data_IF_268520409354
#
_entry.id   IF_268520409354
#
_cell.length_a   1.000
_cell.length_b   1.000
_cell.length_c   1.000
_cell.angle_alpha   90.00
_cell.angle_beta   90.00
_cell.angle_gamma   90.00
#
_symmetry.space_group_name_H-M   'P 1'
#
loop_
_entity.id
_entity.type
_entity.pdbx_description
1 polymer ?
#
# COMPACT_ATOMS: atom_id res chain seq x y z
N UNK A 1 -28.90 -3.24 5.57
CA UNK A 1 -28.00 -1.97 5.60
C UNK A 1 -27.17 -1.92 6.78
N UNK A 2 -27.09 -3.11 7.86
CA UNK A 2 -26.36 -3.27 9.18
C UNK A 2 -24.90 -4.03 8.55
N UNK A 3 -25.09 -4.69 7.11
CA UNK A 3 -24.13 -5.44 6.89
C UNK A 3 -23.40 -4.60 5.77
N UNK A 4 -23.61 -3.92 5.09
CA UNK A 4 -23.19 -2.70 3.98
C UNK A 4 -22.33 -1.50 5.07
N UNK A 5 -22.88 -0.99 5.87
CA UNK A 5 -22.04 -0.43 6.89
C UNK A 5 -20.80 -1.00 7.35
N UNK A 6 -21.27 -2.19 7.63
CA UNK A 6 -20.01 -3.02 8.40
C UNK A 6 -19.05 -2.96 7.31
N UNK A 7 -19.11 -3.48 5.99
CA UNK A 7 -18.17 -3.49 5.06
C UNK A 7 -17.87 -2.21 4.48
N UNK A 8 -18.18 -1.58 4.40
CA UNK A 8 -17.52 0.37 4.51
C UNK A 8 -16.57 0.71 5.62
N UNK A 9 -16.98 0.33 6.73
CA UNK A 9 -16.10 0.28 8.03
C UNK A 9 -14.27 -0.89 7.75
N UNK A 10 -14.69 -1.77 7.63
CA UNK A 10 -13.73 -2.96 7.19
C UNK A 10 -12.76 -1.92 5.72
N UNK A 11 -13.95 -1.86 5.12
CA UNK A 11 -12.71 -1.38 3.88
C UNK A 11 -12.43 0.36 4.59
N UNK A 12 -12.78 1.06 5.30
CA UNK A 12 -11.92 1.93 5.99
C UNK A 12 -10.83 1.67 6.89
N UNK A 13 -11.34 1.08 7.39
CA UNK A 13 -9.92 0.43 8.66
C UNK A 13 -8.69 -0.43 7.35
N UNK A 14 -9.21 -1.03 6.21
CA UNK A 14 -8.01 -1.54 5.03
C UNK A 14 -7.31 -0.59 4.93
N UNK A 15 -8.13 0.38 4.36
CA UNK A 15 -7.37 1.76 3.43
C UNK A 15 -6.97 2.82 4.57
N UNK A 16 -6.80 2.80 5.86
CA UNK A 16 -6.00 3.74 6.71
C UNK A 16 -5.08 2.47 6.75
N UNK A 17 -5.06 1.12 7.35
CA UNK A 17 -3.68 0.75 7.12
C UNK A 17 -2.97 0.52 5.80
N UNK A 18 -3.21 0.50 5.04
CA UNK A 18 -2.85 0.47 3.28
C UNK A 18 -1.85 2.41 3.05
N UNK A 19 -2.78 2.88 3.23
CA UNK A 19 -2.58 4.20 3.29
C UNK A 19 -0.62 4.53 4.10
N UNK A 20 -0.21 3.81 5.13
CA UNK A 20 0.79 4.06 6.53
C UNK A 20 1.87 2.73 6.00
N UNK A 21 3.27 3.20 5.86
CA UNK A 21 4.32 2.46 5.43
C UNK A 21 4.14 1.03 6.58
N UNK A 22 4.09 -0.22 6.67
CA UNK A 22 4.26 -0.70 7.58
C UNK A 22 3.63 -1.34 7.73
N UNK A 23 1.87 -1.46 7.38
CA UNK A 23 0.57 -2.07 8.12
C UNK A 23 -0.10 -2.54 6.63
N UNK A 24 -0.27 -3.68 6.99
CA UNK A 24 -0.86 -4.06 5.28
C UNK A 24 -2.22 -4.17 5.76
N UNK A 25 -3.46 -3.50 4.58
CA UNK A 25 -4.68 -3.42 4.42
C UNK A 25 -5.05 -5.05 4.25
N UNK A 26 -4.54 -6.22 3.90
CA UNK A 26 -4.43 -7.73 3.72
C UNK A 26 -4.38 -8.29 5.36
N UNK A 27 -3.97 -7.83 6.32
CA UNK A 27 -4.03 -8.43 7.13
C UNK A 27 -5.16 -8.02 7.97
N UNK A 28 -5.60 -6.40 8.02
CA UNK A 28 -6.95 -6.12 8.52
C UNK A 28 -8.26 -6.87 7.67
N UNK A 29 -8.15 -7.18 6.12
CA UNK A 29 -8.94 -7.81 5.87
C UNK A 29 -9.14 -9.50 6.42
N UNK A 30 -7.65 -10.35 6.49
CA UNK A 30 -8.14 -11.42 7.20
C UNK A 30 -8.81 -11.08 8.79
N UNK A 31 -8.10 -10.63 9.83
CA UNK A 31 -8.63 -10.32 10.92
C UNK A 31 -10.40 -9.92 10.77
N UNK A 32 -10.67 -9.29 10.15
CA UNK A 32 -11.76 -8.77 10.39
C UNK A 32 -12.85 -9.52 9.32
N UNK A 33 -12.24 -11.14 8.67
CA UNK A 33 -12.73 -12.11 7.71
C UNK A 33 -13.51 -11.86 6.95
N UNK A 34 -13.26 -10.69 5.91
CA UNK A 34 -13.63 -10.53 4.60
C UNK A 34 -12.43 -11.00 3.54
N UNK A 35 -11.35 -11.62 3.97
CA UNK A 35 -10.04 -11.66 3.29
C UNK A 35 -10.75 -12.81 2.18
N UNK A 36 -11.28 -14.18 2.68
CA UNK A 36 -11.57 -14.94 1.33
C UNK A 36 -12.47 -14.64 0.25
N UNK A 37 -13.22 -14.04 0.80
CA UNK A 37 -14.59 -13.33 0.01
C UNK A 37 -13.99 -12.00 -0.77
N UNK A 38 -13.02 -11.55 -0.67
CA UNK A 38 -12.17 -10.62 -1.20
C UNK A 38 -11.41 -11.08 -2.51
N UNK A 39 -10.70 -11.92 -2.43
CA UNK A 39 -9.78 -12.78 -3.04
C UNK A 39 -11.18 -13.64 -3.90
N UNK A 40 -12.07 -13.91 -3.44
CA UNK A 40 -12.96 -14.87 -4.33
C UNK A 40 -13.67 -13.73 -5.66
N UNK A 41 -13.49 -12.34 -5.17
CA UNK A 41 -14.79 -11.13 -5.61
C UNK A 41 -13.41 -11.21 -6.93
N UNK A 42 -12.19 -10.85 -6.66
CA UNK A 42 -11.24 -10.13 -7.65
C UNK A 42 -11.15 -11.69 -8.16
N UNK A 43 -10.55 -12.58 -8.16
CA UNK A 43 -10.02 -13.42 -8.71
C UNK A 43 -11.37 -14.04 -9.83
N UNK A 44 -12.70 -13.81 -9.47
CA UNK A 44 -13.64 -14.18 -10.59
C UNK A 44 -13.62 -13.21 -11.55
N UNK A 45 -13.25 -12.36 -11.49
CA UNK A 45 -12.96 -11.44 -12.36
C UNK A 45 -11.82 -11.72 -13.88
N UNK A 46 -12.12 -12.08 -15.02
CA UNK A 46 -10.95 -12.40 -15.69
C UNK A 46 -10.65 -11.16 -16.90
N UNK A 47 -9.29 -11.32 -16.66
CA UNK A 47 -8.82 -10.37 -18.40
C UNK A 47 -9.53 -10.22 -19.69
N UNK A 48 -10.63 -11.66 -19.83
CA UNK A 48 -11.20 -11.50 -20.38
C UNK A 48 -12.46 -10.87 -20.79
N UNK A 49 -13.33 -10.42 -19.34
CA UNK A 49 -14.27 -9.85 -19.22
C UNK A 49 -14.42 -8.13 -19.55
N UNK A 50 -12.96 -7.54 -20.10
CA UNK A 50 -12.49 -6.55 -20.66
C UNK A 50 -13.14 -5.94 -21.97
N UNK A 51 -13.22 -7.46 -22.73
CA UNK A 51 -14.22 -7.57 -23.66
C UNK A 51 -15.80 -6.69 -23.70
N UNK A 52 -16.40 -7.05 -22.42
CA UNK A 52 -17.64 -6.67 -21.80
C UNK A 52 -17.75 -5.27 -21.51
N UNK A 53 -16.69 -4.59 -21.74
CA UNK A 53 -16.84 -3.27 -21.38
C UNK A 53 -16.90 -2.39 -23.14
N UNK A 54 -16.07 -2.88 -23.86
CA UNK A 54 -16.35 -2.81 -25.91
C UNK A 54 -17.98 -3.40 -26.04
N UNK A 55 -18.84 -4.16 -25.54
CA UNK A 55 -20.08 -4.63 -25.55
C UNK A 55 -21.28 -3.82 -25.49
N UNK A 56 -20.83 -2.39 -24.21
CA UNK A 56 -21.93 -1.81 -23.65
C UNK A 56 -22.98 -1.22 -24.09
N UNK A 57 -22.82 -0.95 -25.52
CA UNK A 57 -23.61 -0.63 -26.47
C UNK A 57 -24.88 -1.74 -26.80
N UNK A 58 -24.69 -2.91 -26.65
CA UNK A 58 -25.29 -4.17 -26.69
C UNK A 58 -26.18 -4.42 -25.84
N UNK A 59 -27.71 -4.79 -25.96
CA UNK A 59 -28.54 -5.39 -24.60
C UNK A 59 -27.93 -6.64 -24.04
N UNK A 60 -27.21 -7.91 -24.96
CA UNK A 60 -26.43 -8.96 -24.57
C UNK A 60 -25.28 -8.86 -23.75
N UNK A 61 -24.18 -7.27 -24.21
CA UNK A 61 -23.41 -6.93 -23.41
C UNK A 61 -23.45 -6.37 -21.67
N UNK A 62 -24.56 -5.54 -22.06
CA UNK A 62 -25.11 -5.32 -20.63
C UNK A 62 -25.42 -6.29 -19.37
N UNK A 63 -26.29 -7.13 -20.62
CA UNK A 63 -26.88 -8.45 -19.33
C UNK A 63 -25.43 -9.12 -18.68
N UNK A 64 -24.32 -9.71 -19.85
CA UNK A 64 -23.32 -10.35 -19.52
C UNK A 64 -22.20 -9.64 -18.44
N UNK A 65 -22.45 -7.77 -18.18
CA UNK A 65 -21.73 -7.09 -17.27
C UNK A 65 -22.72 -7.19 -16.23
N UNK A 66 -23.70 -7.29 -16.30
CA UNK A 66 -24.96 -7.61 -15.05
C UNK A 66 -24.74 -9.26 -14.15
N UNK A 67 -23.90 -10.08 -14.68
CA UNK A 67 -23.55 -11.14 -14.24
C UNK A 67 -22.25 -11.69 -13.92
N UNK A 68 -21.45 -10.73 -15.05
CA UNK A 68 -19.93 -10.56 -14.10
C UNK A 68 -20.07 -9.41 -12.96
N UNK A 69 -21.04 -8.58 -12.85
CA UNK A 69 -21.04 -8.09 -11.64
C UNK A 69 -21.77 -8.44 -10.41
N UNK A 70 -23.03 -9.71 -10.49
CA UNK A 70 -23.32 -10.63 -9.75
C UNK A 70 -22.20 -12.07 -9.14
N UNK A 71 -21.01 -12.48 -10.48
CA UNK A 71 -20.44 -12.91 -9.87
C UNK A 71 -18.85 -12.49 -9.23
N UNK A 72 -18.78 -11.34 -9.38
CA UNK A 72 -17.54 -10.50 -8.80
C UNK A 72 -18.15 -10.07 -7.56
N UNK A 73 -19.51 -9.77 -6.60
CA UNK A 73 -19.91 -9.82 -5.75
C UNK A 73 -19.70 -7.84 -5.81
N UNK A 74 -20.25 -7.37 -6.59
CA UNK A 74 -19.97 -6.11 -7.21
C UNK A 74 -20.33 -4.93 -6.16
N UNK A 75 -21.72 -5.48 -5.23
CA UNK A 75 -21.57 -4.49 -4.44
C UNK A 75 -20.60 -4.67 -2.90
N UNK A 76 -20.46 -5.82 -3.06
CA UNK A 76 -19.37 -5.80 -2.03
C UNK A 76 -17.87 -4.94 -2.23
N UNK A 77 -17.47 -5.39 -3.66
CA UNK A 77 -16.13 -4.47 -3.98
C UNK A 77 -16.38 -3.10 -3.87
N UNK A 78 -17.70 -2.51 -4.44
CA UNK A 78 -18.15 -0.84 -4.43
C UNK A 78 -18.45 -0.57 -3.17
N UNK A 79 -18.66 -0.99 -2.42
CA UNK A 79 -18.54 -0.68 -0.63
C UNK A 79 -17.62 -0.72 0.10
N UNK A 80 -16.67 -1.70 -0.17
CA UNK A 80 -15.88 -1.83 0.62
C UNK A 80 -14.05 -0.51 -0.44
N UNK A 81 -14.65 -0.67 -1.40
CA UNK A 81 -13.71 -0.32 -2.22
C UNK A 81 -13.99 1.85 -1.83
N UNK A 82 -15.15 2.06 -1.76
CA UNK A 82 -15.82 3.28 -0.80
C UNK A 82 -14.88 3.84 0.39
N UNK A 83 -15.11 2.63 1.37
CA UNK A 83 -14.45 2.54 2.80
C UNK A 83 -13.49 2.68 2.54
N UNK A 84 -12.15 2.09 1.68
CA UNK A 84 -10.97 2.07 1.27
C UNK A 84 -10.53 3.46 0.38
N UNK A 85 -11.50 4.27 -0.35
CA UNK A 85 -10.87 5.15 -0.61
C UNK A 85 -11.06 6.67 0.47
N UNK A 86 -12.25 6.62 0.89
CA UNK A 86 -12.59 7.53 2.08
C UNK A 86 -11.27 7.42 2.84
N UNK A 87 -10.68 6.31 3.29
CA UNK A 87 -9.59 6.41 4.25
C UNK A 87 -8.61 7.02 3.51
N UNK A 88 -8.04 6.44 2.45
CA UNK A 88 -6.80 6.92 1.71
C UNK A 88 -6.70 8.43 1.48
N UNK A 89 -7.97 9.11 0.90
CA UNK A 89 -8.23 10.37 0.71
C UNK A 89 -8.18 11.44 2.11
N UNK A 90 -8.61 10.89 3.41
CA UNK A 90 -8.83 11.80 4.84
C UNK A 90 -6.94 11.61 5.52
N UNK A 91 -6.60 10.10 5.09
CA UNK A 91 -5.25 9.93 5.51
C UNK A 91 -4.19 10.63 4.58
N UNK A 92 -4.59 10.59 3.67
CA UNK A 92 -3.29 11.68 2.67
C UNK A 92 -2.88 12.75 3.50
N UNK A 93 -3.91 13.49 3.27
CA UNK A 93 -4.01 14.95 4.09
C UNK A 93 -3.37 15.52 5.42
N UNK A 94 -3.94 13.77 6.20
CA UNK A 94 -2.72 14.28 7.00
C UNK A 94 -1.26 13.91 6.57
N UNK A 95 -1.47 12.89 6.66
CA UNK A 95 0.10 12.01 6.10
C UNK A 95 1.05 13.30 5.37
N UNK A 96 0.39 14.15 4.36
CA UNK A 96 0.93 15.23 3.96
C UNK A 96 1.33 16.27 4.13
N UNK A 97 0.80 16.45 5.70
CA UNK A 97 1.03 17.83 6.55
C UNK A 97 1.85 17.20 7.68
N UNK A 98 1.69 15.92 7.71
CA UNK A 98 2.97 15.66 8.63
C UNK A 98 4.34 15.28 8.23
N UNK A 99 4.33 14.83 7.43
CA UNK A 99 5.38 14.71 6.24
C UNK A 99 6.58 15.74 5.97
N UNK A 100 5.03 17.27 6.02
CA UNK A 100 5.72 18.54 5.55
C UNK A 100 6.84 19.45 6.68
N UNK A 101 5.48 18.98 7.62
CA UNK A 101 5.60 20.12 9.03
C UNK A 101 6.76 19.08 10.05
N UNK A 102 6.81 17.78 10.02
CA UNK A 102 6.89 16.95 11.33
C UNK A 102 7.70 16.08 10.51
N UNK A 103 8.87 15.80 9.49
CA UNK A 103 9.29 14.87 8.63
C UNK A 103 10.10 13.68 9.38
N UNK A 104 10.98 14.13 10.47
CA UNK A 104 11.35 13.35 11.52
C UNK A 104 11.01 12.65 12.49
N UNK A 105 9.65 13.45 12.69
CA UNK A 105 8.93 12.58 13.93
C UNK A 105 7.62 11.55 12.67
N UNK A 106 7.33 11.89 12.01
CA UNK A 106 6.74 10.40 10.46
C UNK A 106 7.67 9.64 10.34
N UNK A 107 9.19 9.98 9.96
CA UNK A 107 9.86 9.09 9.61
C UNK A 107 10.30 8.39 10.73
N UNK A 108 10.01 8.94 12.52
CA UNK A 108 10.31 8.00 13.55
C UNK A 108 9.13 6.85 13.73
N UNK A 109 8.08 7.46 13.75
CA UNK A 109 6.46 6.31 13.29
C UNK A 109 6.40 5.18 12.53
N UNK A 110 7.34 5.81 10.99
CA UNK A 110 7.49 5.00 10.47
C UNK A 110 8.47 3.65 10.28
N UNK A 111 9.43 4.16 11.27
CA UNK A 111 10.52 3.39 11.19
C UNK A 111 9.95 1.98 12.20
N UNK A 112 9.36 3.02 13.84
CA UNK A 112 8.64 1.90 14.26
C UNK A 112 7.66 0.84 14.08
N UNK A 113 6.92 1.59 13.04
CA UNK A 113 5.97 0.59 12.27
C UNK A 113 6.78 -0.40 11.33
N UNK A 114 7.67 0.12 10.49
CA UNK A 114 8.44 -1.17 9.83
C UNK A 114 9.34 -2.18 10.70
N UNK A 115 9.90 -1.80 11.61
CA UNK A 115 10.92 -2.44 12.60
C UNK A 115 10.18 -3.50 13.39
N UNK A 116 8.95 -2.99 14.34
CA UNK A 116 8.01 -3.89 14.50
C UNK A 116 7.12 -5.19 13.45
N UNK A 117 6.80 -4.91 12.64
CA UNK A 117 6.43 -5.70 11.18
C UNK A 117 7.24 -6.70 11.15
N UNK A 118 8.82 -6.18 11.15
CA UNK A 118 9.88 -7.15 10.51
C UNK A 118 10.17 -7.68 11.68
N UNK A 119 10.49 -7.54 12.97
CA UNK A 119 10.27 -8.46 14.06
C UNK A 119 9.29 -9.39 14.21
N UNK A 120 7.93 -9.09 14.06
CA UNK A 120 6.88 -9.98 13.90
C UNK A 120 6.55 -11.15 12.83
N UNK A 121 7.34 -10.82 11.59
CA UNK A 121 7.00 -11.43 10.44
C UNK A 121 8.42 -12.29 10.69
N UNK A 122 9.41 -12.03 11.14
CA UNK A 122 10.97 -13.02 12.10
C UNK A 122 10.57 -14.45 11.81
N UNK A 123 9.92 -14.77 12.66
CA UNK A 123 9.33 -16.30 12.40
C UNK A 123 8.93 -16.82 11.24
N UNK A 124 8.90 -16.34 10.57
CA UNK A 124 8.52 -17.02 8.90
C UNK A 124 9.86 -16.76 8.08
N UNK A 125 11.04 -16.53 8.73
CA UNK A 125 12.24 -15.95 7.92
C UNK A 125 12.83 -17.33 7.88
N UNK A 126 13.39 -18.03 6.69
CA UNK A 126 14.54 -18.94 6.69
C UNK A 126 15.60 -18.51 6.58
N UNK A 127 16.62 -18.54 6.77
CA UNK A 127 18.31 -18.59 5.87
C UNK A 127 18.71 -20.07 6.53
N UNK A 128 18.03 -20.83 6.76
CA UNK A 128 18.98 -22.16 6.80
C UNK A 128 19.82 -22.83 5.77
N UNK A 129 19.09 -22.25 4.40
CA UNK A 129 20.29 -22.74 3.18
C UNK A 129 21.13 -21.39 2.73
N UNK A 130 22.57 -21.65 2.29
CA UNK A 130 22.93 -20.61 1.19
C UNK A 130 22.43 -19.59 0.57
N UNK A 131 21.16 -20.30 -0.19
CA UNK A 131 20.23 -19.84 -1.33
C UNK A 131 19.26 -19.13 -0.40
N UNK A 132 18.84 -19.15 0.76
CA UNK A 132 17.79 -18.39 1.52
C UNK A 132 18.48 -17.12 2.07
N UNK A 133 20.12 -17.49 2.58
CA UNK A 133 20.79 -16.35 2.90
C UNK A 133 21.34 -15.37 1.85
N UNK A 134 21.31 -16.10 0.30
CA UNK A 134 21.79 -14.86 -0.33
C UNK A 134 20.37 -14.06 -0.90
N UNK A 135 18.79 -14.73 -0.65
CA UNK A 135 17.95 -14.19 -0.79
C UNK A 135 17.87 -12.73 0.30
N UNK A 136 18.42 -13.22 1.31
CA UNK A 136 18.01 -11.91 2.19
C UNK A 136 18.79 -10.69 2.23
N UNK A 137 20.13 -11.08 1.88
CA UNK A 137 21.09 -10.31 1.44
C UNK A 137 20.86 -9.56 0.40
N UNK A 138 20.64 -10.07 -0.64
CA UNK A 138 19.94 -9.10 -1.79
C UNK A 138 18.26 -8.73 -1.55
N UNK A 139 17.95 -8.78 -0.64
CA UNK A 139 16.20 -8.23 -0.50
C UNK A 139 16.54 -6.61 0.83
N UNK A 140 17.78 -6.81 1.59
CA UNK A 140 18.53 -6.42 2.05
C UNK A 140 19.17 -4.93 1.55
N UNK A 141 20.08 -5.77 0.74
CA UNK A 141 20.89 -4.60 -0.07
C UNK A 141 19.98 -3.55 -1.15
N UNK A 142 19.20 -4.78 -1.98
CA UNK A 142 18.21 -4.16 -2.83
C UNK A 142 17.50 -2.41 -2.06
N UNK A 143 16.73 -2.81 -0.75
CA UNK A 143 15.89 -1.98 -0.28
C UNK A 143 16.97 -0.66 0.06
N UNK A 144 17.92 -1.42 0.94
CA UNK A 144 19.16 -0.25 1.09
C UNK A 144 19.45 0.47 0.38
N UNK A 145 19.98 0.31 -0.79
CA UNK A 145 20.40 0.73 -1.96
C UNK A 145 19.53 1.64 -2.94
N UNK A 146 18.33 1.33 -2.79
CA UNK A 146 17.11 2.33 -3.59
C UNK A 146 16.77 3.32 -2.40
N UNK A 147 16.20 2.93 -1.23
CA UNK A 147 16.10 3.99 -0.14
C UNK A 147 17.63 4.90 0.27
N UNK A 148 18.98 4.69 -0.35
CA UNK A 148 19.90 5.59 0.15
C UNK A 148 19.78 6.49 -1.57
N UNK A 149 18.91 6.41 -2.60
CA UNK A 149 19.30 6.89 -3.72
C UNK A 149 18.66 8.42 -3.38
N UNK A 150 18.93 9.63 -3.86
CA UNK A 150 18.17 11.07 -4.19
C UNK A 150 17.04 10.35 -4.04
N UNK A 151 15.88 11.03 -4.17
CA UNK A 151 14.67 11.06 -4.95
C UNK A 151 14.67 11.79 -6.35
N UNK A 152 15.39 12.38 -6.91
CA UNK A 152 16.00 13.10 -8.01
C UNK A 152 16.57 11.84 -8.46
N UNK A 153 17.40 10.43 -8.53
CA UNK A 153 18.03 9.92 -9.06
C UNK A 153 16.97 8.90 -9.72
N UNK A 154 15.53 8.33 -9.31
CA UNK A 154 14.68 7.64 -9.63
C UNK A 154 13.96 8.17 -10.13
N UNK A 155 13.31 9.22 -10.27
CA UNK A 155 12.53 10.24 -10.77
C UNK A 155 11.13 10.24 -10.37
N UNK A 156 10.02 10.40 -10.65
CA UNK A 156 8.55 10.47 -10.85
C UNK A 156 7.95 10.26 -12.41
N UNK A 157 9.05 9.93 -13.61
CA UNK A 157 8.14 9.77 -14.65
C UNK A 157 7.11 8.46 -14.80
N UNK A 158 5.83 9.30 -15.61
CA UNK A 158 4.84 8.01 -15.90
C UNK A 158 5.24 6.61 -16.08
N UNK A 159 6.06 6.02 -16.65
CA UNK A 159 6.54 4.98 -16.68
C UNK A 159 6.85 4.23 -15.11
N UNK A 160 7.64 5.11 -14.31
CA UNK A 160 7.81 4.60 -13.06
C UNK A 160 7.20 4.89 -12.36
N UNK A 161 6.07 5.88 -12.21
CA UNK A 161 4.65 5.80 -11.45
C UNK A 161 3.56 4.24 -11.93
N UNK A 162 3.60 4.20 -13.35
CA UNK A 162 2.97 3.03 -13.64
C UNK A 162 3.37 1.31 -13.28
N UNK A 163 4.32 1.44 -12.92
CA UNK A 163 5.45 0.18 -12.29
C UNK A 163 5.12 0.15 -10.86
N UNK A 164 5.44 1.35 -10.16
CA UNK A 164 4.75 1.72 -8.70
C UNK A 164 3.77 1.34 -8.51
N UNK A 165 2.64 1.65 -8.89
CA UNK A 165 1.19 1.66 -8.88
C UNK A 165 0.86 -0.23 -8.70
N UNK A 166 2.19 -0.96 -10.19
CA UNK A 166 1.37 -1.80 -9.91
C UNK A 166 2.61 -2.82 -9.11
N UNK A 167 3.44 -2.78 -8.54
CA UNK A 167 4.38 -3.68 -7.76
C UNK A 167 3.44 -3.29 -6.13
N UNK A 168 2.81 -2.04 -5.65
CA UNK A 168 2.20 -1.72 -4.37
C UNK A 168 1.14 -2.78 -4.40
N UNK A 169 -0.31 -2.67 -5.57
CA UNK A 169 -1.00 -3.50 -5.62
C UNK A 169 -1.13 -4.92 -5.41
N UNK A 170 0.05 -5.49 -5.68
CA UNK A 170 0.71 -6.84 -5.67
C UNK A 170 0.60 -6.90 -4.24
N UNK A 171 1.65 -6.36 -3.50
CA UNK A 171 2.31 -6.24 -2.10
C UNK A 171 0.73 -6.20 -1.15
N UNK A 172 -0.45 -5.20 -1.44
CA UNK A 172 -1.31 -5.24 -0.75
C UNK A 172 -2.31 -6.38 -0.84
N UNK A 173 -2.40 -7.15 -1.30
CA UNK A 173 -3.23 -8.14 -1.22
C UNK A 173 -2.93 -9.17 -0.45
N UNK A 174 -1.43 -9.22 -0.49
CA UNK A 174 -0.53 -10.49 0.09
C UNK A 174 -1.01 -10.08 2.16
N UNK A 175 -1.32 -10.96 3.01
CA UNK A 175 -1.61 -10.37 4.22
C UNK A 175 0.13 -10.30 5.00
N UNK A 176 0.21 -9.37 5.31
CA UNK A 176 1.68 -9.31 6.11
C UNK A 176 2.91 -8.59 5.27
N UNK A 177 2.00 -7.68 3.95
CA UNK A 177 2.81 -7.11 2.82
C UNK A 177 2.07 -5.77 2.98
N UNK A 178 2.91 -4.71 3.13
CA UNK A 178 2.57 -3.65 2.93
C UNK A 178 2.50 -2.67 1.64
N UNK A 179 1.90 -2.46 0.95
CA UNK A 179 2.01 -2.11 -0.68
C UNK A 179 2.48 -0.59 -0.45
N UNK A 180 2.06 0.19 0.09
CA UNK A 180 2.60 1.90 1.10
C UNK A 180 3.91 1.93 1.21
N UNK A 181 4.71 0.64 2.33
CA UNK A 181 6.13 0.48 2.33
C UNK A 181 6.83 0.14 0.87
N UNK A 182 6.41 -0.34 -0.09
CA UNK A 182 7.05 -0.64 -1.22
C UNK A 182 7.07 0.71 -1.86
N UNK A 183 5.95 1.39 -2.14
CA UNK A 183 6.18 3.21 -2.72
C UNK A 183 6.78 3.82 -1.78
N UNK A 184 7.13 3.52 -0.33
CA UNK A 184 8.28 4.43 0.25
C UNK A 184 9.62 4.16 -0.01
N UNK A 185 9.50 2.44 -0.14
CA UNK A 185 11.27 2.28 -0.52
C UNK A 185 11.73 2.81 -1.84
N UNK A 186 10.79 2.80 -2.61
CA UNK A 186 10.83 3.27 -4.19
C UNK A 186 10.72 4.38 -4.08
N UNK A 187 10.79 5.70 -3.54
CA UNK A 187 10.93 7.05 -3.21
C UNK A 187 9.77 7.88 -3.91
N UNK A 188 8.66 6.76 -4.41
CA UNK A 188 7.24 7.28 -5.16
C UNK A 188 6.37 7.49 -4.00
N UNK A 189 6.26 7.76 -2.42
CA UNK A 189 5.17 7.49 -1.79
C UNK A 189 4.88 8.74 -1.68
N UNK A 190 6.09 9.78 -1.30
CA UNK A 190 5.63 11.39 -0.93
C UNK A 190 5.23 11.87 -2.18
N UNK A 191 5.29 11.52 -3.67
CA UNK A 191 5.07 12.39 -4.72
C UNK A 191 4.11 12.15 -4.97
N UNK A 192 3.26 10.27 -4.75
CA UNK A 192 1.75 9.92 -4.66
C UNK A 192 0.49 10.33 -3.76
N UNK A 193 1.51 10.46 -2.46
CA UNK A 193 0.59 11.44 -1.27
C UNK A 193 0.50 13.22 -1.95
N UNK A 194 1.44 13.74 -2.55
CA UNK A 194 1.23 15.34 -2.91
C UNK A 194 0.14 14.94 -4.15
N UNK A 195 0.56 14.37 -4.57
CA UNK A 195 -0.54 14.15 -6.42
C UNK A 195 -2.15 13.73 -6.16
N UNK A 196 -1.98 13.04 -5.37
CA UNK A 196 -3.26 12.68 -5.00
C UNK A 196 -4.13 13.43 -3.88
N UNK A 197 -3.64 14.41 -3.30
CA UNK A 197 -3.87 15.54 -2.41
C UNK A 197 -4.47 16.75 -3.29
N UNK A 198 -3.49 17.33 -3.98
CA UNK A 198 -3.60 17.66 -5.46
C UNK A 198 -4.93 18.39 -6.29
N UNK A 199 -4.95 16.71 -6.48
CA UNK A 199 -5.85 16.03 -7.65
C UNK A 199 -7.25 16.52 -6.56
N UNK A 200 -7.55 15.97 -5.56
CA UNK A 200 -8.76 15.82 -4.45
C UNK A 200 -8.90 17.65 -4.35
N UNK A 201 -8.14 18.12 -4.25
CA UNK A 201 -8.39 19.35 -4.18
C UNK A 201 -8.53 20.32 -5.46
N UNK A 202 -7.88 19.95 -6.20
CA UNK A 202 -8.73 20.51 -7.42
C UNK A 202 -9.98 20.01 -8.07
N UNK A 203 -10.69 18.32 -7.40
CA UNK A 203 -11.63 18.02 -7.91
C UNK A 203 -12.65 19.28 -7.12
N UNK A 204 -12.55 19.11 -5.83
CA UNK A 204 -13.12 20.60 -4.94
C UNK A 204 -13.48 21.94 -4.96
N UNK A 205 -12.03 21.73 -5.87
CA UNK A 205 -11.97 23.30 -6.25
C UNK A 205 -12.99 23.66 -7.99
N UNK A 206 -13.18 23.01 -7.94
CA UNK A 206 -14.03 22.77 -9.51
C UNK A 206 -15.75 23.40 -9.19
N UNK A 207 -16.02 22.42 -8.00
CA UNK A 207 -17.04 23.21 -7.40
C UNK A 207 -17.30 24.73 -7.07
N UNK A 208 -16.32 24.98 -6.63
CA UNK A 208 -16.07 26.43 -6.56
C UNK A 208 -15.89 27.09 -7.63
N UNK A 209 -16.26 26.86 -8.94
CA UNK A 209 -15.76 27.77 -10.25
C UNK A 209 -13.95 27.45 -10.19
N UNK A 210 -12.95 26.60 -10.25
CA UNK A 210 -12.18 26.65 -10.43
C UNK A 210 -11.97 26.23 -11.75
N UNK A 211 -10.63 26.07 -12.39
CA UNK A 211 -10.06 25.82 -13.96
C UNK A 211 -9.79 24.05 -13.89
N UNK A 212 -10.52 23.29 -15.04
CA UNK A 212 -10.00 22.12 -15.32
C UNK A 212 -8.58 21.70 -15.71
N UNK A 213 -7.76 22.76 -16.09
CA UNK A 213 -6.69 22.92 -16.43
C UNK A 213 -5.69 22.60 -15.49
N UNK A 214 -6.02 23.14 -14.14
CA UNK A 214 -5.16 22.69 -12.75
C UNK A 214 -5.30 21.34 -12.50
N UNK A 215 -6.44 20.76 -13.15
CA UNK A 215 -6.28 19.20 -12.45
C UNK A 215 -5.45 18.19 -13.65
N UNK A 216 -4.70 18.67 -15.07
CA UNK A 216 -4.28 18.02 -15.75
C UNK A 216 -3.28 17.07 -15.29
N UNK A 217 -2.11 17.69 -14.73
CA UNK A 217 -0.91 16.78 -14.11
C UNK A 217 -1.31 15.79 -12.74
N UNK A 218 -1.38 16.15 -12.13
CA UNK A 218 -1.81 15.45 -11.17
C UNK A 218 -3.21 14.16 -11.31
N UNK A 219 -3.79 14.98 -12.27
CA UNK A 219 -5.27 13.44 -12.89
C UNK A 219 -4.37 12.73 -13.60
N UNK A 220 -3.20 12.81 -14.26
CA UNK A 220 -2.76 12.04 -15.07
C UNK A 220 -1.65 11.28 -14.28
N UNK A 221 -1.14 11.64 -13.45
CA UNK A 221 -0.43 11.01 -12.48
C UNK A 221 -1.16 9.81 -11.70
N UNK A 222 -2.42 10.42 -10.83
CA UNK A 222 -2.95 9.30 -10.38
C UNK A 222 -3.90 8.37 -11.51
N UNK A 223 -4.06 8.70 -12.69
CA UNK A 223 -4.51 7.78 -13.53
C UNK A 223 -4.03 6.61 -14.18
N UNK A 224 -2.36 7.23 -14.19
CA UNK A 224 -1.06 6.49 -14.38
C UNK A 224 -1.07 5.34 -13.68
N UNK A 225 -1.03 5.95 -11.91
CA UNK A 225 -0.65 5.03 -10.81
C UNK A 225 -2.04 3.63 -10.46
N UNK A 226 -3.22 4.51 -10.75
CA UNK A 226 -4.47 3.31 -11.21
C UNK A 226 -4.59 2.34 -12.34
N UNK A 227 -3.72 2.82 -13.27
CA UNK A 227 -3.99 1.99 -14.36
C UNK A 227 -2.68 0.92 -14.08
N UNK A 228 -1.38 1.18 -13.82
CA UNK A 228 -0.96 0.35 -13.00
C UNK A 228 -0.92 -0.82 -12.07
N UNK A 229 -1.65 -0.05 -11.09
CA UNK A 229 -1.73 -0.56 -10.40
C UNK A 229 -3.32 -2.10 -10.70
N UNK A 230 -4.41 -1.55 -11.36
CA UNK A 230 -5.18 -2.74 -12.13
C UNK A 230 -4.36 -3.27 -13.25
N UNK A 231 -3.83 -3.01 -13.67
CA UNK A 231 -2.82 -4.56 -14.71
C UNK A 231 -2.28 -5.04 -13.75
N UNK A 232 -1.13 -4.25 -12.62
CA UNK A 232 -0.44 -5.29 -11.73
C UNK A 232 -1.55 -6.38 -10.84
N UNK A 233 -2.53 -6.05 -10.57
CA UNK A 233 -3.41 -6.70 -10.04
C UNK A 233 -3.84 -8.18 -10.88
N UNK A 234 -4.10 -7.80 -12.19
CA UNK A 234 -4.58 -8.61 -12.95
C UNK A 234 -3.29 -9.59 -13.63
N UNK A 235 -2.07 -9.26 -13.54
CA UNK A 235 -0.59 -9.98 -14.28
C UNK A 235 0.18 -10.39 -12.83
N UNK A 236 0.34 -9.62 -12.05
CA UNK A 236 1.55 -10.12 -11.03
C UNK A 236 1.27 -10.63 -9.90
N UNK A 237 -0.58 -10.26 -9.78
CA UNK A 237 -0.94 -11.29 -8.49
C UNK A 237 -0.95 -12.57 -8.34
N UNK A 238 -0.90 -13.28 -10.10
CA UNK A 238 -0.54 -14.78 -10.35
C UNK A 238 1.18 -14.74 -10.42
N UNK A 239 1.96 -14.21 -10.20
CA UNK A 239 3.17 -14.52 -10.04
C UNK A 239 3.69 -14.49 -8.51
N UNK A 240 3.02 -13.31 -7.88
CA UNK A 240 3.03 -13.02 -6.38
C UNK A 240 2.52 -14.58 -5.53
N UNK A 241 1.42 -15.22 -6.35
CA UNK A 241 0.80 -16.15 -5.66
C UNK A 241 1.60 -17.54 -6.23
N UNK A 242 2.43 -17.59 -7.50
CA UNK A 242 3.14 -19.00 -7.86
C UNK A 242 4.11 -18.56 -6.55
N UNK A 243 5.05 -17.26 -6.81
CA UNK A 243 6.06 -16.94 -5.66
C UNK A 243 5.60 -18.09 -3.97
N UNK A 244 4.57 -17.58 -3.66
CA UNK A 244 4.24 -17.83 -1.99
C UNK A 244 3.84 -19.61 -2.20
N UNK A 245 3.25 -19.82 -3.21
CA UNK A 245 2.76 -21.55 -3.46
C UNK A 245 3.92 -22.16 -3.66
N UNK A 246 5.27 -21.70 -4.22
CA UNK A 246 6.32 -22.98 -4.51
C UNK A 246 7.60 -22.41 -3.83
N UNK A 247 7.33 -21.15 -2.97
CA UNK A 247 8.84 -20.43 -2.58
C UNK A 247 8.74 -20.04 -1.90
N UNK A 248 6.89 -20.48 -0.66
CA UNK A 248 7.19 -19.42 0.76
C UNK A 248 7.95 -19.05 1.35
N UNK A 249 9.08 -19.96 1.64
CA UNK A 249 9.75 -19.47 3.02
C UNK A 249 10.72 -18.89 2.31
N UNK A 250 11.61 -18.82 0.42
CA UNK A 250 12.33 -17.58 0.31
C UNK A 250 11.50 -16.56 0.28
N UNK A 251 10.20 -16.35 -0.81
CA UNK A 251 9.26 -15.27 -0.64
C UNK A 251 8.90 -14.66 0.63
N UNK A 252 8.53 -14.70 1.80
CA UNK A 252 8.85 -14.54 3.08
C UNK A 252 9.88 -14.02 3.79
N UNK A 253 10.91 -14.43 3.54
CA UNK A 253 12.70 -14.16 3.61
C UNK A 253 13.04 -12.81 3.07
N UNK A 254 12.72 -12.55 1.61
CA UNK A 254 12.86 -11.58 0.84
C UNK A 254 12.32 -10.15 1.15
N UNK A 255 10.93 -10.74 1.32
CA UNK A 255 10.16 -9.72 2.12
C UNK A 255 10.47 -8.82 3.41
N UNK A 256 10.59 -10.01 4.08
CA UNK A 256 10.59 -9.23 6.09
C UNK A 256 12.65 -8.53 5.77
N UNK A 257 13.82 -8.65 4.47
CA UNK A 257 14.49 -8.67 4.43
C UNK A 257 14.69 -6.84 3.38
N UNK A 258 13.68 -6.87 2.29
CA UNK A 258 13.67 -5.81 2.01
C UNK A 258 12.64 -4.61 2.79
N UNK A 259 11.82 -5.07 4.12
CA UNK A 259 11.70 -4.48 5.14
C UNK A 259 13.13 -3.92 6.10
N UNK A 260 13.65 -4.78 6.39
CA UNK A 260 14.83 -4.44 7.49
C UNK A 260 16.03 -3.17 6.29
N UNK A 261 16.30 -3.63 4.93
CA UNK A 261 16.73 -2.59 3.90
C UNK A 261 16.41 -1.15 4.08
N UNK A 262 14.65 -1.32 4.17
CA UNK A 262 13.93 -0.04 4.00
C UNK A 262 14.46 0.97 5.10
N UNK A 263 14.40 0.06 6.33
CA UNK A 263 14.82 0.91 7.59
C UNK A 263 15.94 1.95 7.29
N UNK A 264 16.89 1.87 6.29
CA UNK A 264 17.84 3.04 5.90
C UNK A 264 17.08 4.60 5.44
N UNK A 265 15.88 4.53 5.03
CA UNK A 265 15.20 5.64 4.56
C UNK A 265 14.91 6.37 5.56
N UNK A 266 14.12 6.03 6.69
CA UNK A 266 13.68 6.53 8.03
C UNK A 266 14.62 7.07 8.87
N UNK A 267 15.67 6.61 8.84
CA UNK A 267 16.91 6.74 9.91
C UNK A 267 17.88 7.59 8.64
N UNK A 268 18.28 7.88 7.54
CA UNK A 268 18.63 9.38 6.93
C UNK A 268 17.49 10.42 7.17
N UNK A 269 16.33 10.35 6.94
CA UNK A 269 15.60 11.46 7.35
C UNK A 269 15.31 11.65 9.11
N UNK A 270 15.63 11.17 9.84
CA UNK A 270 16.04 11.69 11.34
C UNK A 270 16.96 11.97 11.27
N UNK A 271 18.17 12.01 10.63
CA UNK A 271 19.73 12.27 10.99
C UNK A 271 19.68 13.08 9.97
N UNK A 272 19.13 13.60 9.07
CA UNK A 272 19.36 14.99 8.17
C UNK A 272 18.81 16.21 9.01
N UNK A 273 17.12 15.56 9.43
CA UNK A 273 16.76 16.83 9.76
C UNK A 273 17.18 17.25 11.54
N UNK A 274 18.39 16.20 12.25
CA UNK A 274 18.65 16.85 13.20
C UNK A 274 20.13 17.25 12.72
N UNK A 275 20.61 17.27 11.64
CA UNK A 275 21.69 18.07 11.03
C UNK A 275 21.61 19.24 10.99
N UNK A 276 19.87 19.57 10.70
CA UNK A 276 19.39 20.88 10.22
C UNK A 276 19.55 21.95 11.56
N UNK A 277 19.33 21.55 12.50
CA UNK A 277 19.21 22.29 13.82
C UNK A 277 17.33 22.51 13.92
N UNK A 278 16.75 21.59 13.22
CA UNK A 278 15.29 21.28 13.36
C UNK A 278 15.75 20.63 15.01
N UNK A 279 15.66 20.84 16.36
CA UNK A 279 15.73 19.94 17.34
C UNK A 279 14.37 19.16 17.19
N UNK A 280 15.22 17.91 16.46
CA UNK A 280 14.10 16.87 16.95
C UNK A 280 14.47 16.49 18.12
N UNK A 281 13.23 16.79 19.48
CA UNK A 281 13.59 16.18 20.51
C UNK A 281 14.01 14.75 20.91
N UNK A 282 14.88 14.17 20.89
CA UNK A 282 15.25 12.35 20.75
C UNK A 282 14.51 11.87 21.51
N UNK A 283 13.79 12.69 22.80
CA UNK A 283 12.37 12.06 22.90
C UNK A 283 11.53 11.96 22.37
N UNK A 284 10.84 12.73 21.58
CA UNK A 284 9.74 13.07 20.64
C UNK A 284 10.39 11.98 19.37
N UNK A 285 11.21 11.73 19.13
CA UNK A 285 11.89 10.73 17.65
C UNK A 285 11.59 9.20 18.33
N UNK A 286 11.79 9.26 20.01
CA UNK A 286 12.09 7.70 20.47
C UNK A 286 10.43 7.47 21.11
N UNK A 287 9.44 8.39 21.42
CA UNK A 287 8.05 8.31 21.70
C UNK A 287 7.03 7.93 20.33
N UNK A 288 8.10 8.68 19.35
CA UNK A 288 6.95 8.41 17.74
C UNK A 288 7.26 7.06 17.41
N UNK A 289 8.89 6.41 17.38
CA UNK A 289 8.97 5.25 17.29
C UNK A 289 8.33 3.93 17.92
N UNK A 290 8.38 4.64 19.00
CA UNK A 290 7.29 3.55 20.32
C UNK A 290 5.97 2.91 19.85
N UNK A 291 5.62 4.52 19.56
CA UNK A 291 3.75 4.35 19.09
C UNK A 291 4.07 3.78 17.56
N UNK A 292 4.85 4.14 16.73
CA UNK A 292 4.39 3.11 15.42
C UNK A 292 4.75 1.62 16.08
N UNK A 293 5.52 1.28 16.17
CA UNK A 293 6.14 -0.17 16.61
C UNK A 293 4.72 -0.47 18.00
N UNK A 294 4.61 -0.27 18.62
CA UNK A 294 3.51 -0.35 19.65
C UNK A 294 1.71 -0.72 19.07
N UNK A 295 1.16 0.12 17.68
CA UNK A 295 0.33 -0.37 17.00
C UNK A 295 0.66 -1.40 16.21
N UNK A 296 1.48 -1.72 15.58
CA UNK A 296 1.98 -3.17 14.78
C UNK A 296 1.85 -4.16 15.94
N UNK A 297 2.73 -3.99 16.92
CA UNK A 297 2.61 -5.33 17.83
C UNK A 297 0.71 -5.24 18.97
N UNK A 298 0.28 -4.29 18.66
CA UNK A 298 -1.22 -4.22 19.49
C UNK A 298 -2.53 -5.23 17.64
N UNK A 299 -1.92 -4.83 16.96
CA UNK A 299 -2.42 -5.33 15.97
C UNK A 299 -2.34 -6.86 15.76
N UNK A 300 -0.96 -7.11 15.89
CA UNK A 300 -0.75 -8.75 15.62
C UNK A 300 -1.43 -9.42 17.07
N UNK A 301 -1.58 -8.69 18.33
CA UNK A 301 -1.61 -9.60 19.41
C UNK A 301 -3.45 -10.08 19.17
N UNK A 302 -3.88 -8.94 18.62
CA UNK A 302 -4.95 -8.90 18.74
C UNK A 302 -5.54 -10.07 17.10
N UNK A 303 -4.52 -9.95 16.76
CA UNK A 303 -4.84 -11.25 15.62
C UNK A 303 -4.22 -12.91 15.78
N UNK A 304 -3.40 -13.37 16.75
CA UNK A 304 -2.72 -14.09 17.01
C UNK A 304 -4.11 -14.77 18.15
N UNK A 305 -4.82 -13.92 18.75
CA UNK A 305 -6.21 -14.77 19.27
C UNK A 305 -7.57 -14.90 18.36
N UNK A 306 -7.48 -14.99 16.42
CA UNK A 306 -7.97 -15.44 16.08
C UNK A 306 -7.43 -16.88 15.60
N UNK A 307 -7.77 -17.65 16.00
CA UNK A 307 -7.33 -19.17 15.42
C UNK A 307 -8.05 -19.43 14.28
N UNK A 308 -6.96 -20.16 13.66
CA UNK A 308 -6.88 -20.26 11.74
C UNK A 308 -7.73 -22.10 12.23
#
# INVERSE_FOLDING_TARGET
MRSSLSVYLKGFLMGAADTVPGVSGGTIALITGIYERLIEAITSVSPADARLLLALHTTEGRDDLRDLFARADGLFLMVLGFGIASAVLTLSRVLEHTLEQFPAFTAAFFFGLIAASAIVLYSEVDVGTPQRLAVALVGIALAAGVSSLPESAIGSSYPVVFVAGSIAVCAMILPGVSGSFLLYVLNQYEYMVTNLTTFVDGVIGLADGGDLASLGESFTVVATFCTGALLGLLTMARVVKWAFQEYRAGTLTFLVSLMVGGLVKPVRTITTEAQFGVTADLAGVAVFALVGGGLVLAVDFFTDEIDY
#
